data_IF_003174336352
#
_entry.id   IF_003174336352
#
_cell.length_a   1.000
_cell.length_b   1.000
_cell.length_c   1.000
_cell.angle_alpha   90.00
_cell.angle_beta   90.00
_cell.angle_gamma   90.00
#
_symmetry.space_group_name_H-M   'P 1'
#
loop_
_entity.id
_entity.type
_entity.pdbx_description
1 polymer ?
#
# COMPACT_ATOMS: atom_id res chain seq x y z
N UNK A 1 -2.11 -10.68 7.91
CA UNK A 1 -0.82 -10.48 7.49
C UNK A 1 -0.75 -9.18 7.31
N UNK A 2 0.30 -8.30 8.19
CA UNK A 2 -0.09 -6.78 7.56
C UNK A 2 1.62 -6.58 7.18
N UNK A 3 1.70 -5.76 6.16
CA UNK A 3 3.72 -5.37 5.57
C UNK A 3 3.67 -4.00 5.58
N UNK A 4 4.33 -3.54 6.36
CA UNK A 4 4.92 -1.97 6.53
C UNK A 4 6.04 -1.68 6.41
N UNK A 5 6.52 -1.08 5.66
CA UNK A 5 8.46 -0.33 5.40
C UNK A 5 8.71 -0.05 6.46
N UNK A 6 8.18 1.26 7.56
CA UNK A 6 8.42 1.53 8.62
C UNK A 6 7.89 1.77 9.13
N UNK A 7 8.03 1.31 10.37
CA UNK A 7 6.92 1.57 11.99
C UNK A 7 7.77 1.71 13.18
N UNK A 8 7.37 1.75 14.38
CA UNK A 8 8.25 2.34 15.70
C UNK A 8 8.63 0.44 16.01
N UNK A 9 9.44 0.54 17.46
CA UNK A 9 10.43 -0.72 17.29
C UNK A 9 8.81 -1.73 17.96
N UNK A 10 7.99 -0.96 18.71
CA UNK A 10 7.17 -1.98 18.98
C UNK A 10 5.71 -2.38 18.26
N UNK A 11 5.86 -2.33 16.76
CA UNK A 11 4.92 -1.98 15.85
C UNK A 11 4.12 -3.58 16.10
N UNK A 12 4.61 -4.59 16.44
CA UNK A 12 4.13 -5.91 16.19
C UNK A 12 3.05 -5.95 17.78
N UNK A 13 3.33 -5.43 19.02
CA UNK A 13 2.40 -5.09 19.79
C UNK A 13 1.50 -3.99 19.41
N UNK A 14 1.15 -3.09 18.60
CA UNK A 14 0.17 -2.31 18.24
C UNK A 14 -0.89 -2.71 17.47
N UNK A 15 -0.24 -4.00 16.58
CA UNK A 15 -1.37 -4.73 15.88
C UNK A 15 -1.89 -6.12 16.33
N UNK A 16 -2.18 -6.27 17.12
CA UNK A 16 -2.96 -7.58 17.84
C UNK A 16 -3.46 -8.17 17.07
N UNK A 17 -4.28 -7.78 16.19
CA UNK A 17 -5.21 -8.21 15.39
C UNK A 17 -4.80 -8.74 14.00
N UNK A 18 -3.15 -8.65 13.93
CA UNK A 18 -2.96 -9.02 12.98
C UNK A 18 -1.75 -10.39 12.93
N UNK A 19 -2.11 -11.39 12.23
CA UNK A 19 -1.52 -12.93 12.34
C UNK A 19 -0.50 -12.59 12.57
N UNK A 20 0.58 -11.92 11.97
CA UNK A 20 1.65 -11.54 11.12
C UNK A 20 2.00 -10.47 10.75
N UNK A 21 3.01 -9.63 11.22
CA UNK A 21 3.61 -8.66 10.81
C UNK A 21 5.12 -8.51 10.49
N UNK A 22 4.76 -7.75 9.36
CA UNK A 22 6.40 -7.55 8.39
C UNK A 22 6.85 -6.41 8.36
N UNK A 23 7.88 -5.53 8.99
CA UNK A 23 8.31 -4.17 8.98
C UNK A 23 9.62 -4.52 8.74
N UNK A 24 10.02 -3.28 7.87
CA UNK A 24 11.38 -3.90 7.00
C UNK A 24 12.53 -2.89 8.08
N UNK A 25 11.83 -1.56 8.42
CA UNK A 25 12.85 -0.75 9.36
C UNK A 25 11.74 -0.42 10.98
N UNK A 26 13.04 -0.49 11.62
CA UNK A 26 12.30 -0.48 13.05
C UNK A 26 13.25 0.72 13.88
N UNK A 27 12.89 2.10 13.50
CA UNK A 27 14.25 3.25 14.18
C UNK A 27 13.93 3.26 15.40
N UNK A 28 14.85 3.59 16.26
CA UNK A 28 14.64 3.57 18.03
C UNK A 28 14.14 4.79 18.14
N UNK A 29 14.50 5.80 17.13
CA UNK A 29 14.37 7.34 17.22
C UNK A 29 12.72 7.53 16.17
N UNK A 30 11.93 6.37 15.95
CA UNK A 30 10.94 6.72 15.12
C UNK A 30 9.81 7.72 15.64
N UNK A 31 9.79 9.35 14.61
CA UNK A 31 9.01 10.31 15.14
C UNK A 31 7.70 10.42 14.07
N UNK A 32 8.08 10.24 13.03
CA UNK A 32 6.81 10.17 11.67
C UNK A 32 7.00 9.12 10.57
N UNK A 33 5.95 8.95 9.67
CA UNK A 33 6.61 8.07 8.37
C UNK A 33 7.20 9.01 7.83
N UNK A 34 6.94 10.13 7.28
CA UNK A 34 8.01 10.79 6.50
C UNK A 34 9.71 11.21 6.90
N UNK A 35 9.73 10.99 7.97
CA UNK A 35 11.01 11.11 8.35
C UNK A 35 11.66 9.84 7.85
N UNK A 36 10.98 8.83 7.15
CA UNK A 36 12.25 7.58 6.82
C UNK A 36 11.82 7.80 5.13
N UNK A 37 11.79 8.55 4.34
CA UNK A 37 11.34 9.13 2.83
C UNK A 37 12.22 10.09 2.45
N UNK A 38 12.90 9.69 1.24
CA UNK A 38 13.40 11.08 0.84
C UNK A 38 12.64 12.10 -0.24
N UNK A 39 11.39 11.37 -0.72
CA UNK A 39 10.42 12.00 -1.06
C UNK A 39 9.03 11.41 -0.38
N UNK A 40 8.55 12.69 0.36
CA UNK A 40 7.10 12.07 1.03
C UNK A 40 5.97 13.14 0.87
N UNK A 41 6.42 13.76 -1.00
CA UNK A 41 4.80 14.60 -1.38
C UNK A 41 3.70 13.93 -1.22
N UNK A 42 2.83 14.39 -1.14
CA UNK A 42 1.27 13.96 -0.87
C UNK A 42 1.27 13.38 -2.16
N UNK A 43 0.19 11.67 -2.45
CA UNK A 43 -0.06 11.43 -3.42
C UNK A 43 -1.79 11.73 -4.02
N UNK A 44 -2.02 12.59 -5.11
CA UNK A 44 -3.61 13.03 -5.27
C UNK A 44 -4.20 12.11 -5.41
N UNK A 45 -5.63 12.39 -5.31
CA UNK A 45 -6.92 11.62 -6.01
C UNK A 45 -6.38 11.03 -7.28
N UNK A 46 -6.35 11.80 -8.23
CA UNK A 46 -6.10 11.61 -9.34
C UNK A 46 -4.82 11.09 -10.06
N UNK A 47 -4.02 10.57 -9.25
CA UNK A 47 -2.77 9.54 -8.75
C UNK A 47 -3.34 8.15 -8.68
N UNK A 48 -4.26 8.15 -7.57
CA UNK A 48 -4.56 6.88 -7.25
C UNK A 48 -5.89 6.44 -8.15
N UNK A 49 -6.35 7.08 -8.00
CA UNK A 49 -7.57 6.73 -9.53
C UNK A 49 -6.69 6.01 -10.78
N UNK A 50 -5.65 6.51 -11.01
CA UNK A 50 -4.94 6.23 -12.53
C UNK A 50 -4.31 4.76 -11.58
N UNK A 51 -4.02 4.46 -10.93
CA UNK A 51 -3.45 3.38 -10.18
C UNK A 51 -4.29 2.48 -10.20
N UNK A 52 -5.62 2.63 -9.36
CA UNK A 52 -6.74 1.30 -9.38
C UNK A 52 -6.93 1.13 -11.08
N UNK A 53 -7.25 2.00 -11.79
CA UNK A 53 -8.01 1.66 -13.20
C UNK A 53 -7.02 0.63 -13.84
N UNK A 54 -5.43 1.36 -13.58
CA UNK A 54 -4.76 0.42 -14.12
C UNK A 54 -4.65 -1.06 -13.67
N UNK A 55 -4.57 -1.12 -12.76
CA UNK A 55 -4.52 -2.55 -11.92
C UNK A 55 -5.83 -3.21 -12.43
N UNK A 56 -7.24 -2.56 -12.45
CA UNK A 56 -8.12 -3.37 -12.92
C UNK A 56 -8.19 -4.22 -14.25
N UNK A 57 -7.52 -2.85 -15.21
CA UNK A 57 -7.24 -3.20 -16.83
C UNK A 57 -6.65 -4.24 -16.94
N UNK A 58 -5.20 -4.34 -15.87
CA UNK A 58 -4.23 -5.78 -16.23
C UNK A 58 -5.31 -7.07 -15.54
N UNK A 59 -5.98 -6.89 -15.24
CA UNK A 59 -7.10 -8.28 -15.24
C UNK A 59 -8.03 -8.66 -15.76
N UNK A 60 -8.16 -7.85 -16.55
CA UNK A 60 -9.22 -7.78 -17.58
C UNK A 60 -8.64 -8.35 -18.90
N UNK A 61 -8.95 -9.62 -19.26
CA UNK A 61 -8.84 -10.08 -20.81
C UNK A 61 -10.53 -9.79 -21.01
N UNK A 62 -10.29 -9.01 -21.92
CA UNK A 62 -11.35 -8.15 -22.48
C UNK A 62 -11.77 -9.45 -23.47
N UNK A 63 -13.02 -10.09 -23.27
CA UNK A 63 -13.36 -11.22 -24.34
C UNK A 63 -14.80 -10.19 -24.76
N UNK A 64 -14.88 -8.93 -25.79
CA UNK A 64 -16.05 -8.80 -25.90
C UNK A 64 -16.95 -10.12 -26.34
N UNK A 65 -18.01 -9.67 -25.41
CA UNK A 65 -19.43 -10.72 -25.51
C UNK A 65 -20.15 -10.25 -26.66
N UNK A 66 -20.41 -11.25 -27.49
CA UNK A 66 -20.88 -11.28 -28.44
C UNK A 66 -22.31 -10.06 -28.76
N UNK A 67 -21.74 -9.49 -29.78
CA UNK A 67 -23.05 -8.43 -30.94
C UNK A 67 -24.15 -9.54 -30.88
N UNK A 68 -25.00 -9.12 -30.27
CA UNK A 68 -26.91 -9.74 -30.37
C UNK A 68 -27.16 -8.78 -31.68
N UNK A 69 -26.88 -9.05 -32.73
CA UNK A 69 -27.81 -8.38 -33.95
C UNK A 69 -29.51 -8.91 -33.58
#
# INVERSE_FOLDING_TARGET
>A
MVAVPVGPPDIERRMPEADEVVCLQKPWSFRAVGAAYDDFHPTSDEDVERVLEQAHGAGEGTTPGPENE
#
